data_IF_018321505111
#
_entry.id   IF_018321505111
#
_cell.length_a   1.000
_cell.length_b   1.000
_cell.length_c   1.000
_cell.angle_alpha   90.00
_cell.angle_beta   90.00
_cell.angle_gamma   90.00
#
_symmetry.space_group_name_H-M   'P 1'
#
loop_
_entity.id
_entity.type
_entity.pdbx_description
1 polymer ?
#
# COMPACT_ATOMS: atom_id res chain seq x y z
N UNK A 1 -2.57 -0.96 -8.09
CA UNK A 1 -3.60 -0.21 -8.27
C UNK A 1 -3.04 0.42 -9.47
N UNK A 2 -3.43 0.03 -10.82
CA UNK A 2 -3.18 0.27 -12.06
C UNK A 2 -3.16 1.34 -12.65
N UNK A 3 -4.74 2.34 -11.75
CA UNK A 3 -4.96 3.64 -12.41
C UNK A 3 -4.17 4.94 -11.69
N UNK A 4 -3.34 4.70 -10.58
CA UNK A 4 -2.21 4.85 -10.17
C UNK A 4 -0.66 4.48 -10.46
N UNK A 5 -0.77 3.80 -11.16
CA UNK A 5 0.38 2.92 -11.48
C UNK A 5 1.29 1.73 -9.98
N UNK A 6 0.89 1.84 -8.76
CA UNK A 6 1.21 1.84 -7.33
C UNK A 6 0.99 0.44 -6.78
N UNK A 7 1.02 0.46 -5.36
CA UNK A 7 0.41 -0.93 -4.37
C UNK A 7 0.11 -0.25 -3.39
N UNK A 8 -0.78 -0.74 -3.03
CA UNK A 8 -1.72 -0.79 -1.92
C UNK A 8 -0.92 -1.65 -1.03
N UNK A 9 -1.10 -1.42 0.46
CA UNK A 9 -0.76 -2.03 1.58
C UNK A 9 -2.05 -2.07 2.77
N UNK A 10 -2.34 -3.39 3.53
CA UNK A 10 -3.34 -3.36 4.22
C UNK A 10 -3.46 -4.48 5.43
N UNK A 11 -2.93 -3.96 6.15
CA UNK A 11 -2.71 -4.73 7.47
C UNK A 11 -4.37 -5.63 8.09
N UNK A 12 -4.26 -6.83 8.57
CA UNK A 12 -5.06 -7.65 8.46
C UNK A 12 -5.64 -6.96 9.76
N UNK A 13 -5.01 -6.22 10.80
CA UNK A 13 -5.80 -5.51 11.97
C UNK A 13 -6.92 -4.73 11.58
N UNK A 14 -6.96 -3.88 10.07
CA UNK A 14 -7.43 -3.03 9.42
C UNK A 14 -9.19 -3.34 9.46
N UNK A 15 -10.20 -3.32 10.06
CA UNK A 15 -11.69 -3.15 9.75
C UNK A 15 -11.94 -1.98 8.84
N UNK A 16 -11.89 -2.66 7.56
CA UNK A 16 -12.30 -1.73 6.90
C UNK A 16 -12.39 -2.12 5.42
N UNK A 17 -12.54 -1.47 3.93
CA UNK A 17 -12.59 -1.39 2.68
C UNK A 17 -11.31 -0.85 1.75
N UNK A 18 -10.56 -1.48 1.55
CA UNK A 18 -9.14 -0.63 0.98
C UNK A 18 -9.64 0.43 -0.09
N UNK A 19 -8.83 1.30 -0.79
CA UNK A 19 -9.38 2.37 -1.99
C UNK A 19 -9.58 1.00 -3.15
N UNK A 20 -9.82 -0.30 -3.47
CA UNK A 20 -10.00 -0.93 -4.25
C UNK A 20 -11.84 -1.72 -3.59
N UNK A 21 -12.11 -1.44 -3.01
CA UNK A 21 -13.51 -1.65 -2.61
C UNK A 21 -13.30 -3.08 -1.29
N UNK A 22 -12.07 -3.72 -1.48
CA UNK A 22 -11.78 -4.81 -0.83
C UNK A 22 -11.28 -4.92 1.00
N UNK A 23 -12.07 -5.72 1.50
CA UNK A 23 -11.71 -5.81 2.37
C UNK A 23 -9.90 -6.76 2.90
N UNK A 24 -9.54 -6.70 3.95
CA UNK A 24 -8.07 -7.75 4.14
C UNK A 24 -8.38 -9.00 3.71
N UNK A 25 -9.86 -9.45 4.23
CA UNK A 25 -10.56 -11.12 4.26
C UNK A 25 -10.42 -11.40 2.40
N UNK A 26 -10.94 -10.61 1.64
CA UNK A 26 -11.19 -10.98 0.38
C UNK A 26 -9.62 -11.19 -0.27
N UNK A 27 -9.09 -10.05 0.14
CA UNK A 27 -7.28 -9.92 -0.77
C UNK A 27 -6.14 -10.93 -0.13
N UNK A 28 -6.32 -11.27 1.48
CA UNK A 28 -6.10 -12.48 1.75
C UNK A 28 -6.58 -13.90 1.09
N UNK A 29 -7.68 -14.05 1.14
CA UNK A 29 -8.28 -15.46 -0.31
C UNK A 29 -7.26 -15.21 -1.35
N UNK A 30 -7.42 -13.84 -2.15
CA UNK A 30 -6.64 -13.98 -3.26
C UNK A 30 -5.28 -14.10 -3.01
N UNK A 31 -4.94 -13.91 -2.21
CA UNK A 31 -2.89 -14.22 -2.24
C UNK A 31 -2.91 -15.77 -1.51
N UNK A 32 -3.68 -16.34 -1.32
CA UNK A 32 -3.51 -17.62 -0.66
C UNK A 32 -3.21 -19.03 -1.21
N UNK A 33 -3.48 -19.66 -0.76
CA UNK A 33 -3.28 -21.70 -1.53
C UNK A 33 -1.69 -21.57 -2.12
N UNK A 34 -1.12 -21.45 -2.02
CA UNK A 34 0.14 -21.33 -2.60
C UNK A 34 0.18 -21.19 -4.18
N UNK A 35 -0.99 -20.49 -4.98
CA UNK A 35 -0.80 -20.16 -6.66
C UNK A 35 0.18 -19.36 -5.87
N UNK A 36 0.70 -18.88 -7.22
CA UNK A 36 1.47 -17.47 -7.68
C UNK A 36 0.32 -16.54 -8.43
N UNK A 37 0.00 -15.42 -7.90
CA UNK A 37 -0.88 -14.07 -8.66
C UNK A 37 0.11 -13.01 -8.99
N UNK A 38 -0.09 -12.56 -10.04
CA UNK A 38 0.79 -11.23 -10.46
C UNK A 38 0.20 -10.29 -9.92
N UNK A 39 0.48 -9.02 -9.17
CA UNK A 39 0.01 -8.22 -8.68
C UNK A 39 -0.59 -8.31 -7.03
N UNK A 40 -0.75 -9.90 -6.66
CA UNK A 40 -0.75 -9.89 -5.19
C UNK A 40 0.56 -10.54 -4.39
N UNK A 41 0.69 -10.21 -3.48
CA UNK A 41 1.84 -11.12 -2.24
C UNK A 41 1.14 -10.62 -1.02
N UNK A 42 1.51 -11.70 -0.27
CA UNK A 42 1.06 -12.04 1.75
C UNK A 42 3.06 -11.42 1.56
N UNK A 43 3.09 -10.46 2.76
CA UNK A 43 3.68 -10.45 3.60
C UNK A 43 3.87 -9.89 5.23
N UNK A 44 5.40 -9.96 5.61
CA UNK A 44 5.16 -9.85 7.08
C UNK A 44 5.41 -8.47 7.45
N UNK A 45 4.77 -7.82 8.60
CA UNK A 45 4.51 -6.37 8.68
C UNK A 45 6.35 -6.24 9.20
N UNK A 46 6.80 -6.95 9.26
CA UNK A 46 8.70 -6.71 9.91
C UNK A 46 9.24 -6.15 8.31
N UNK A 47 8.91 -6.95 7.34
CA UNK A 47 9.23 -6.41 6.43
C UNK A 47 9.25 -5.14 5.45
N UNK A 48 8.38 -4.24 6.11
CA UNK A 48 8.11 -2.95 5.65
C UNK A 48 9.50 -2.17 6.27
N UNK A 49 9.96 -2.43 7.39
CA UNK A 49 11.55 -1.89 7.87
C UNK A 49 12.73 -2.48 6.85
N UNK A 50 12.33 -2.95 6.04
CA UNK A 50 13.56 -4.19 5.12
C UNK A 50 14.36 -2.92 4.16
N UNK A 51 15.50 -2.48 4.52
CA UNK A 51 15.90 -2.34 3.11
C UNK A 51 15.79 -2.70 2.16
N UNK A 52 15.06 -3.90 1.76
CA UNK A 52 14.98 -4.75 0.90
C UNK A 52 13.20 -4.81 0.33
N UNK A 53 12.72 -3.95 0.74
CA UNK A 53 11.36 -3.89 1.07
C UNK A 53 10.74 -3.94 -0.89
N UNK A 54 10.74 -4.55 -1.89
CA UNK A 54 10.12 -4.76 -2.65
C UNK A 54 10.82 -3.61 -4.18
N UNK A 55 12.39 -4.22 -3.48
CA UNK A 55 13.37 -3.26 -3.99
C UNK A 55 13.48 -3.02 -6.01
N UNK A 56 13.02 -4.59 -6.47
CA UNK A 56 13.10 -5.04 -7.44
C UNK A 56 11.88 -4.19 -8.22
N UNK A 57 10.97 -3.79 -7.76
CA UNK A 57 9.60 -3.32 -8.13
C UNK A 57 9.48 -1.65 -8.09
N UNK A 58 10.95 -1.12 -7.19
CA UNK A 58 10.71 0.37 -6.78
C UNK A 58 10.20 0.46 -5.18
N UNK A 59 9.96 -0.39 -4.60
CA UNK A 59 9.92 -0.17 -2.62
C UNK A 59 9.00 0.78 -2.72
N UNK A 60 9.30 1.75 -1.92
CA UNK A 60 8.49 2.74 -0.87
C UNK A 60 7.91 3.61 -2.04
N UNK A 61 8.10 3.88 -2.93
CA UNK A 61 8.40 4.68 -4.16
C UNK A 61 7.30 4.80 -5.03
N UNK A 62 7.11 2.77 -4.86
CA UNK A 62 5.61 2.27 -5.88
C UNK A 62 4.65 1.94 -4.68
N UNK A 63 4.45 2.79 -3.50
CA UNK A 63 3.71 2.38 -2.79
C UNK A 63 2.85 3.64 -2.96
N UNK A 64 1.06 3.78 -3.18
CA UNK A 64 0.77 4.46 -3.30
C UNK A 64 -0.42 4.97 -1.96
N UNK A 65 -0.84 3.53 -1.41
CA UNK A 65 -1.80 3.64 -0.24
C UNK A 65 -1.25 3.01 0.69
N UNK A 66 -1.43 2.98 1.74
CA UNK A 66 -1.09 1.98 3.25
C UNK A 66 -1.95 1.95 4.56
N UNK A 67 -2.37 1.56 5.18
CA UNK A 67 -3.57 1.62 6.66
C UNK A 67 -2.40 2.45 7.38
N UNK A 68 -2.86 3.66 8.03
CA UNK A 68 -1.70 4.66 8.77
C UNK A 68 -0.90 3.85 9.87
N UNK A 69 -1.63 2.59 10.69
CA UNK A 69 -1.16 2.00 11.37
C UNK A 69 0.93 1.58 11.31
N UNK A 70 0.10 1.19 9.42
CA UNK A 70 1.34 0.51 8.81
C UNK A 70 2.53 1.09 8.35
N UNK A 71 2.26 2.69 8.19
CA UNK A 71 2.34 4.37 7.81
C UNK A 71 3.53 4.23 9.30
N UNK A 72 2.97 4.42 10.38
CA UNK A 72 3.78 4.49 11.29
C UNK A 72 5.06 4.09 11.68
N UNK A 73 4.86 2.79 11.50
CA UNK A 73 6.12 1.46 11.50
C UNK A 73 7.03 2.25 10.23
N UNK A 74 6.41 2.16 9.20
CA UNK A 74 7.71 2.80 8.02
C UNK A 74 8.62 4.02 8.50
N UNK A 75 8.02 5.14 9.23
CA UNK A 75 8.96 6.14 9.72
C UNK A 75 10.06 5.74 10.02
N UNK A 76 10.66 4.69 10.60
CA UNK A 76 11.43 4.51 10.71
C UNK A 76 12.66 3.62 9.99
N UNK A 77 12.25 3.40 8.43
CA UNK A 77 13.33 3.23 7.62
C UNK A 77 12.58 4.68 5.95
N UNK A 78 12.09 5.04 6.52
CA UNK A 78 11.32 5.82 5.41
C UNK A 78 11.72 7.44 5.36
N UNK A 79 11.62 8.33 4.41
CA UNK A 79 12.14 9.55 4.47
C UNK A 79 10.54 9.77 5.33
N UNK A 80 10.09 11.35 5.43
CA UNK A 80 9.18 11.66 5.83
C UNK A 80 8.75 12.41 4.62
N UNK A 81 9.57 12.60 4.01
CA UNK A 81 9.20 13.66 2.22
C UNK A 81 8.65 12.35 1.35
N UNK A 82 9.11 11.00 1.48
CA UNK A 82 8.11 9.86 0.69
C UNK A 82 7.02 9.15 1.38
N UNK A 83 7.02 9.54 2.28
CA UNK A 83 5.93 9.29 3.71
C UNK A 83 4.58 9.84 3.70
N UNK A 84 5.12 11.34 3.44
CA UNK A 84 3.90 12.37 3.40
C UNK A 84 3.37 11.93 1.83
N UNK A 85 3.85 11.89 0.52
CA UNK A 85 3.31 11.00 -0.76
C UNK A 85 2.51 9.82 -0.46
N UNK A 86 2.58 9.33 0.63
CA UNK A 86 1.64 7.86 0.28
C UNK A 86 0.18 8.40 0.91
N UNK A 87 -0.72 7.65 0.69
CA UNK A 87 -2.15 8.23 0.83
C UNK A 87 -1.98 6.78 2.18
N UNK A 88 -3.19 7.42 2.91
CA UNK A 88 -4.40 6.62 4.06
C UNK A 88 -5.53 6.26 4.06
N UNK A 89 -6.15 5.28 4.63
CA UNK A 89 -7.89 5.15 5.09
C UNK A 89 -8.18 6.58 5.28
N UNK A 90 -6.92 7.46 5.94
CA UNK A 90 -7.62 8.82 6.73
C UNK A 90 -7.31 9.87 5.60
N UNK A 91 -6.97 9.66 4.42
CA UNK A 91 -6.51 10.65 3.53
C UNK A 91 -7.89 10.37 2.38
N UNK A 92 -7.88 9.06 1.68
CA UNK A 92 -8.91 8.79 0.99
C UNK A 92 -9.73 7.33 1.04
N UNK A 93 -10.88 7.06 0.00
CA UNK A 93 -11.54 5.77 0.81
C UNK A 93 -11.80 5.17 -1.08
N UNK A 94 -11.28 5.36 -2.22
CA UNK A 94 -11.75 5.23 -3.27
C UNK A 94 -10.30 5.35 -4.59
N UNK A 95 -10.54 4.38 -5.21
CA UNK A 95 -9.41 4.67 -6.70
C UNK A 95 -9.71 6.18 -6.83
N UNK A 96 -10.88 7.23 -7.34
CA UNK A 96 -10.68 8.21 -7.71
C UNK A 96 -10.06 9.31 -7.05
N UNK A 97 -10.51 9.29 -5.63
CA UNK A 97 -9.65 9.95 -4.64
C UNK A 97 -8.01 9.99 -4.44
N UNK A 98 -7.54 8.69 -4.85
CA UNK A 98 -6.49 8.46 -4.45
C UNK A 98 -5.56 8.57 -5.82
N UNK A 99 -6.08 8.34 -7.10
CA UNK A 99 -5.81 9.63 -8.64
C UNK A 99 -5.68 10.90 -8.48
N UNK A 100 -6.59 11.65 -7.56
CA UNK A 100 -6.30 13.05 -7.27
C UNK A 100 -5.53 13.08 -6.29
N UNK A 101 -5.24 12.91 -5.24
CA UNK A 101 -4.34 12.73 -3.97
C UNK A 101 -2.70 12.47 -5.00
N UNK A 102 -2.45 11.52 -5.76
CA UNK A 102 -1.11 11.39 -6.31
C UNK A 102 -0.79 12.23 -7.17
N UNK A 103 -1.78 12.86 -8.12
CA UNK A 103 -1.37 13.96 -9.01
C UNK A 103 -1.29 15.35 -7.76
N UNK A 104 -1.82 15.57 -7.11
CA UNK A 104 -1.73 16.59 -6.19
C UNK A 104 -0.13 16.45 -5.39
N UNK A 105 0.47 15.21 -5.17
CA UNK A 105 1.92 15.19 -4.90
C UNK A 105 2.72 14.65 -5.81
N UNK A 106 2.55 14.86 -6.95
CA UNK A 106 3.50 14.90 -7.99
C UNK A 106 4.15 13.42 -8.20
N UNK A 107 2.80 12.57 -7.92
CA UNK A 107 3.20 10.95 -8.01
C UNK A 107 2.25 10.17 -9.53
N UNK A 108 1.91 10.99 -10.22
CA UNK A 108 0.67 10.58 -10.49
C UNK A 108 0.79 11.97 -12.29
#
# INVERSE_FOLDING_TARGET
IPEVDGFGIVSRDFVGATVIGNPFSTLAGMSSGGKQKEGYVGIGVQYLTSPKFLIADGGFSRVAWMTSTLKELARENVSEDLLAKIATEKDVQNVDELTEFMKNVGRL
#
